data_IF_069298481312
#
_entry.id   IF_069298481312
#
_cell.length_a   1.000
_cell.length_b   1.000
_cell.length_c   1.000
_cell.angle_alpha   90.00
_cell.angle_beta   90.00
_cell.angle_gamma   90.00
#
_symmetry.space_group_name_H-M   'P 1'
#
loop_
_entity.id
_entity.type
_entity.pdbx_description
1 polymer ?
#
# COMPACT_ATOMS: atom_id res chain seq x y z
N UNK A 1 6.24 -1.82 -18.04
CA UNK A 1 5.65 -0.23 -18.12
C UNK A 1 4.33 -0.34 -17.98
N UNK A 2 3.93 0.04 -16.21
CA UNK A 2 2.89 -0.17 -15.52
C UNK A 2 2.01 0.66 -16.21
N UNK A 3 1.23 0.27 -17.42
CA UNK A 3 -0.16 0.80 -17.83
C UNK A 3 -0.83 0.13 -17.53
N UNK A 4 -2.05 0.33 -16.16
CA UNK A 4 -2.81 0.48 -15.97
C UNK A 4 -4.75 0.30 -17.37
N UNK A 5 -4.92 -0.59 -17.31
CA UNK A 5 -6.14 -0.62 -18.55
C UNK A 5 -6.88 0.32 -18.51
N UNK A 6 -7.48 0.46 -16.89
CA UNK A 6 -8.42 1.11 -16.67
C UNK A 6 -8.58 2.36 -16.01
N UNK A 7 -7.17 3.43 -16.61
CA UNK A 7 -6.97 4.88 -16.38
C UNK A 7 -7.96 5.51 -16.97
N UNK A 8 -8.26 6.55 -16.44
CA UNK A 8 -9.34 7.50 -17.39
C UNK A 8 -8.25 8.41 -18.32
N UNK A 9 -8.64 9.00 -19.56
CA UNK A 9 -7.41 9.66 -20.10
C UNK A 9 -6.84 10.93 -19.96
N UNK A 10 -8.15 11.46 -18.98
CA UNK A 10 -7.48 12.88 -18.54
C UNK A 10 -6.73 12.74 -17.26
N UNK A 11 -6.61 12.06 -16.29
CA UNK A 11 -5.81 11.40 -15.70
C UNK A 11 -4.09 10.62 -16.12
N UNK A 12 -4.12 9.77 -17.11
CA UNK A 12 -3.10 9.54 -18.20
C UNK A 12 -2.36 10.52 -18.99
N UNK A 13 -3.08 11.58 -19.71
CA UNK A 13 -2.45 12.96 -19.92
C UNK A 13 -1.84 13.50 -18.99
N UNK A 14 -2.11 13.94 -17.71
CA UNK A 14 -2.19 14.45 -16.52
C UNK A 14 -0.82 14.25 -15.99
N UNK A 15 -0.88 12.70 -15.63
CA UNK A 15 0.66 12.22 -15.14
C UNK A 15 1.60 12.35 -15.88
N UNK A 16 1.47 11.70 -17.58
CA UNK A 16 2.50 11.84 -18.47
C UNK A 16 2.98 13.10 -18.99
N UNK A 17 2.62 14.52 -18.83
CA UNK A 17 2.51 15.80 -18.99
C UNK A 17 3.46 16.46 -18.20
N UNK A 18 3.87 17.64 -17.93
CA UNK A 18 4.50 18.46 -16.88
C UNK A 18 3.06 19.11 -16.05
N UNK A 19 2.32 18.44 -16.15
CA UNK A 19 0.87 19.32 -15.58
C UNK A 19 0.64 18.34 -14.34
N UNK A 20 1.81 17.18 -14.00
CA UNK A 20 1.64 16.56 -12.68
C UNK A 20 2.69 17.40 -11.57
N UNK A 21 3.09 18.37 -12.00
CA UNK A 21 3.66 19.04 -10.88
C UNK A 21 2.71 20.05 -10.70
N UNK A 22 1.71 20.67 -11.04
CA UNK A 22 0.62 22.39 -11.22
C UNK A 22 0.00 21.72 -9.86
N UNK A 23 0.08 22.84 -8.84
CA UNK A 23 -0.57 22.66 -7.24
C UNK A 23 -1.99 22.26 -7.76
N UNK A 24 -2.33 23.17 -8.67
CA UNK A 24 -3.90 23.66 -9.02
C UNK A 24 -4.92 22.17 -9.53
N UNK A 25 -4.07 21.33 -9.87
CA UNK A 25 -4.45 19.74 -10.19
C UNK A 25 -4.60 18.78 -8.69
N UNK A 26 -4.21 19.03 -7.67
CA UNK A 26 -4.13 18.11 -6.52
C UNK A 26 -5.60 17.62 -6.63
N UNK A 27 -7.00 18.47 -6.68
CA UNK A 27 -8.30 17.83 -6.28
C UNK A 27 -8.68 17.27 -7.73
N UNK A 28 -8.06 16.90 -8.62
CA UNK A 28 -8.81 15.70 -9.50
C UNK A 28 -8.18 14.59 -9.50
N UNK A 29 -6.90 14.73 -8.97
CA UNK A 29 -6.02 13.40 -8.04
C UNK A 29 -6.67 12.69 -6.97
N UNK A 30 -6.99 13.86 -6.20
CA UNK A 30 -7.71 13.71 -4.89
C UNK A 30 -9.32 13.05 -5.12
N UNK A 31 -9.89 13.47 -6.09
CA UNK A 31 -11.12 12.93 -6.72
C UNK A 31 -10.61 11.52 -6.78
N UNK A 32 -9.99 11.46 -7.86
CA UNK A 32 -9.54 10.36 -8.63
C UNK A 32 -8.91 9.25 -7.43
N UNK A 33 -8.55 9.28 -6.34
CA UNK A 33 -8.35 8.65 -5.02
C UNK A 33 -9.28 8.51 -4.15
N UNK A 34 -10.35 8.93 -4.43
CA UNK A 34 -11.89 8.81 -3.99
C UNK A 34 -12.55 7.67 -4.74
N UNK A 35 -12.56 7.78 -6.06
CA UNK A 35 -13.13 6.62 -6.97
C UNK A 35 -12.52 5.73 -7.10
N UNK A 36 -10.96 5.55 -6.23
CA UNK A 36 -9.89 4.39 -5.76
C UNK A 36 -10.60 3.63 -5.11
N UNK A 37 -10.85 4.53 -3.78
CA UNK A 37 -11.42 3.69 -2.40
C UNK A 37 -12.73 3.27 -2.76
N UNK A 38 -13.34 3.77 -3.41
CA UNK A 38 -14.79 3.25 -3.44
C UNK A 38 -15.05 2.53 -4.85
N UNK A 39 -14.46 2.31 -5.85
CA UNK A 39 -14.45 1.31 -6.83
C UNK A 39 -14.08 0.62 -6.51
N UNK A 40 -12.72 0.12 -5.99
CA UNK A 40 -11.57 -0.83 -5.56
C UNK A 40 -10.38 -1.30 -6.55
N UNK A 41 -10.10 -0.13 -7.06
CA UNK A 41 -9.26 0.30 -7.94
C UNK A 41 -8.45 0.71 -7.32
N UNK A 42 -6.83 0.19 -7.92
CA UNK A 42 -5.79 0.66 -7.57
C UNK A 42 -4.55 1.05 -8.62
N UNK A 43 -4.17 2.32 -8.40
CA UNK A 43 -3.21 3.39 -9.71
C UNK A 43 -2.05 3.60 -8.66
N UNK A 44 -0.87 3.00 -8.71
CA UNK A 44 0.44 3.19 -7.94
C UNK A 44 0.70 4.07 -8.79
N UNK A 45 1.01 4.91 -9.93
CA UNK A 45 1.64 6.12 -10.55
C UNK A 45 0.78 7.34 -10.49
N UNK A 46 -0.28 7.01 -10.66
CA UNK A 46 -1.38 8.62 -9.77
C UNK A 46 -1.41 8.48 -8.65
N UNK A 47 -1.27 7.69 -7.36
CA UNK A 47 -1.22 7.76 -5.79
C UNK A 47 0.38 8.12 -5.86
N UNK A 48 1.36 8.44 -6.08
CA UNK A 48 2.80 8.44 -6.31
C UNK A 48 2.91 9.96 -7.35
N UNK A 49 1.98 10.16 -8.04
CA UNK A 49 2.49 11.43 -8.85
C UNK A 49 1.52 12.71 -7.77
N UNK A 50 0.45 12.11 -6.72
CA UNK A 50 -0.07 12.72 -5.45
C UNK A 50 0.57 12.84 -4.56
N UNK A 51 1.39 12.33 -4.11
CA UNK A 51 1.84 12.07 -3.06
C UNK A 51 3.70 13.53 -3.07
N UNK A 52 4.41 13.27 -4.53
CA UNK A 52 5.13 13.40 -5.04
C UNK A 52 4.70 15.31 -4.82
N UNK A 53 3.13 15.34 -5.28
CA UNK A 53 3.26 17.06 -5.73
C UNK A 53 2.79 17.39 -4.23
N UNK A 54 2.35 17.12 -3.25
CA UNK A 54 2.33 17.40 -1.51
C UNK A 54 3.47 17.71 -1.09
N UNK A 55 4.70 16.56 -1.70
CA UNK A 55 6.41 17.04 -1.27
C UNK A 55 6.82 17.93 -1.85
N UNK A 56 6.50 18.36 -2.82
CA UNK A 56 7.15 20.07 -3.73
C UNK A 56 6.40 21.09 -2.88
N UNK A 57 5.36 20.57 -2.75
CA UNK A 57 3.70 22.06 -1.72
C UNK A 57 3.43 21.72 -0.51
N UNK A 58 4.19 21.53 0.30
CA UNK A 58 3.69 21.57 1.86
C UNK A 58 2.55 22.02 2.32
N UNK A 59 2.39 23.08 1.32
CA UNK A 59 1.06 23.83 1.84
C UNK A 59 -0.66 23.19 1.51
N UNK A 60 -0.23 22.44 0.37
CA UNK A 60 -1.82 21.70 -0.21
C UNK A 60 -1.65 20.17 0.60
N UNK A 61 -0.63 20.12 1.14
CA UNK A 61 -0.66 18.43 1.52
C UNK A 61 -1.94 18.43 2.56
N UNK A 62 -2.46 17.22 2.13
CA UNK A 62 -3.71 16.50 2.72
C UNK A 62 -3.29 15.58 3.41
N UNK A 63 -3.24 15.48 4.50
CA UNK A 63 -2.93 14.43 5.70
C UNK A 63 -3.64 13.00 5.19
N UNK A 64 -5.36 13.12 5.08
CA UNK A 64 -6.24 12.20 4.99
C UNK A 64 -6.03 11.64 3.62
N UNK A 65 -5.46 12.44 2.61
CA UNK A 65 -5.30 11.40 1.29
C UNK A 65 -4.35 10.48 1.48
N UNK A 66 -3.48 11.20 1.84
CA UNK A 66 -1.76 10.21 1.87
C UNK A 66 -1.99 9.25 2.59
N UNK A 67 -3.00 9.55 4.14
CA UNK A 67 -3.27 7.98 4.73
C UNK A 67 -4.11 7.19 4.05
N UNK A 68 -4.73 7.87 3.11
CA UNK A 68 -5.70 7.07 2.35
C UNK A 68 -4.70 6.33 1.38
N UNK A 69 -3.54 7.11 0.69
CA UNK A 69 -2.68 6.12 -0.34
C UNK A 69 -1.96 4.95 0.31
N UNK A 70 -1.59 5.56 1.21
CA UNK A 70 -0.94 4.18 2.26
C UNK A 70 -1.94 2.78 2.49
N UNK A 71 -3.03 3.47 3.04
CA UNK A 71 -4.00 2.22 3.24
C UNK A 71 -4.00 1.32 1.39
N UNK A 72 -4.59 1.76 0.41
CA UNK A 72 -5.23 1.51 -0.59
C UNK A 72 -3.31 0.52 -0.96
N UNK A 73 -2.39 1.09 -1.05
CA UNK A 73 -1.07 0.24 -1.34
C UNK A 73 -0.98 -0.88 0.16
N UNK A 74 -1.59 -1.08 1.18
CA UNK A 74 -1.33 -2.01 2.47
C UNK A 74 -2.44 -3.44 1.42
N UNK A 75 -3.84 -2.64 1.10
CA UNK A 75 -5.18 -3.37 0.77
C UNK A 75 -3.98 -4.14 -0.80
N UNK A 76 -3.81 -3.70 -1.16
CA UNK A 76 -3.89 -4.00 -2.99
C UNK A 76 -2.67 -4.82 -3.36
N UNK A 77 -1.59 -4.33 -3.29
CA UNK A 77 0.29 -4.44 -3.01
C UNK A 77 0.47 -4.68 -1.97
N UNK A 78 0.00 -5.48 -0.77
CA UNK A 78 0.83 -5.81 0.57
C UNK A 78 2.52 -6.20 0.43
N UNK A 79 2.69 -7.23 -0.22
CA UNK A 79 3.60 -7.90 -0.91
C UNK A 79 5.06 -6.95 -1.66
N UNK A 80 4.28 -6.33 -2.31
CA UNK A 80 5.19 -5.31 -3.12
C UNK A 80 6.29 -3.77 -2.49
N UNK A 81 6.79 -3.00 -3.31
CA UNK A 81 7.87 -2.46 -2.66
C UNK A 81 6.51 -1.06 -2.47
N UNK A 82 5.37 -0.86 -3.17
CA UNK A 82 4.52 0.10 -3.22
C UNK A 82 4.00 0.84 -2.23
N UNK A 83 4.22 0.13 -1.20
CA UNK A 83 3.93 0.80 0.61
C UNK A 83 5.22 1.46 0.64
N UNK A 84 6.55 0.55 0.67
CA UNK A 84 7.87 1.88 0.85
C UNK A 84 7.90 2.57 -0.09
N UNK A 85 7.55 2.57 -1.04
CA UNK A 85 7.50 3.91 -2.07
C UNK A 85 7.10 5.11 -1.84
N UNK A 86 5.66 4.61 -1.10
CA UNK A 86 4.69 5.76 -0.65
C UNK A 86 5.05 6.40 1.06
N UNK A 87 5.60 5.54 1.93
CA UNK A 87 6.13 6.01 2.58
C UNK A 87 7.09 6.89 2.58
N UNK A 88 8.39 6.29 1.68
CA UNK A 88 9.28 7.33 1.58
C UNK A 88 9.31 8.71 0.72
N UNK A 89 7.90 8.84 0.06
CA UNK A 89 7.61 10.18 -0.62
C UNK A 89 6.44 11.44 0.33
N UNK A 90 6.51 10.39 1.85
CA UNK A 90 5.64 11.40 3.15
C UNK A 90 6.40 12.54 3.38
N UNK A 91 6.77 14.11 3.13
CA UNK A 91 7.09 14.76 3.49
C UNK A 91 7.85 14.57 5.15
N UNK A 92 9.19 14.92 5.34
CA UNK A 92 9.21 15.66 6.77
C UNK A 92 8.39 16.05 7.52
N UNK A 93 7.80 17.07 7.22
CA UNK A 93 6.83 17.85 7.94
C UNK A 93 5.13 16.74 8.44
N UNK A 94 5.09 15.68 7.30
CA UNK A 94 4.14 14.77 7.75
C UNK A 94 4.65 13.66 9.07
N UNK A 95 5.68 13.23 8.99
CA UNK A 95 6.44 12.86 9.54
C UNK A 95 6.92 13.08 11.19
N UNK A 96 7.35 14.38 10.93
CA UNK A 96 8.33 15.06 12.25
C UNK A 96 7.32 16.22 13.06
N UNK A 97 6.28 15.91 12.29
CA UNK A 97 4.96 17.37 13.13
C UNK A 97 5.52 18.70 13.00
N UNK A 98 6.45 18.93 12.45
CA UNK A 98 7.06 20.02 11.64
C UNK A 98 6.06 20.96 11.22
N UNK A 99 5.71 22.05 11.77
CA UNK A 99 4.86 23.23 11.41
C UNK A 99 6.11 23.45 10.23
N UNK A 100 5.74 23.99 9.14
CA UNK A 100 6.57 24.59 8.17
C UNK A 100 7.29 25.78 8.27
N UNK A 101 8.66 26.46 8.18
CA UNK A 101 9.03 27.70 8.44
C UNK A 101 7.89 28.21 7.26
N UNK A 102 7.44 29.61 8.38
CA UNK A 102 6.85 30.66 7.09
C UNK A 102 8.07 30.92 6.38
N UNK A 103 7.32 30.76 5.10
CA UNK A 103 8.20 31.03 3.64
C UNK A 103 8.62 32.17 4.00
N UNK A 104 9.73 32.22 3.64
CA UNK A 104 10.85 33.88 3.91
C UNK A 104 10.16 35.13 2.83
N UNK A 105 9.38 36.09 2.91
CA UNK A 105 9.49 36.89 2.14
C UNK A 105 10.41 37.09 0.99
N UNK A 106 9.35 36.89 0.32
CA UNK A 106 10.43 37.10 -1.43
C UNK A 106 10.34 38.42 -1.47
N UNK A 107 11.56 38.95 -0.81
CA UNK A 107 12.16 40.45 -1.35
C UNK A 107 12.05 40.58 -2.67
N UNK A 108 11.33 40.86 -4.15
CA UNK A 108 11.99 41.71 -4.65
C UNK A 108 10.55 42.33 -5.68
N UNK A 109 10.24 43.52 -4.67
CA UNK A 109 9.65 44.90 -6.33
C UNK A 109 8.17 44.98 -6.69
N UNK A 110 7.87 46.22 -5.49
CA UNK A 110 6.97 47.27 -6.57
C UNK A 110 5.52 47.16 -6.87
N UNK A 111 4.71 47.45 -6.65
CA UNK A 111 3.38 48.74 -6.27
C UNK A 111 1.99 47.88 -5.71
N UNK A 112 1.58 48.99 -5.31
CA UNK A 112 -0.19 49.25 -4.90
C UNK A 112 -0.66 48.10 -6.04
N UNK A 113 -1.42 47.20 -4.98
CA UNK A 113 -2.88 46.63 -5.68
C UNK A 113 -3.51 45.83 -4.04
N UNK A 114 -4.92 46.48 -3.91
CA UNK A 114 -5.64 45.68 -2.85
C UNK A 114 -6.43 44.90 -3.16
N UNK A 115 -5.76 43.71 -2.88
CA UNK A 115 -5.94 42.48 -3.20
C UNK A 115 -5.31 41.40 -2.16
N UNK A 116 -5.89 41.48 -1.04
CA UNK A 116 -5.69 40.87 0.26
C UNK A 116 -5.00 39.36 0.04
N UNK A 117 -4.22 38.77 0.51
CA UNK A 117 -4.11 37.36 -0.17
C UNK A 117 -4.72 36.58 1.31
N UNK A 118 -5.62 35.60 0.48
CA UNK A 118 -6.31 34.62 1.56
C UNK A 118 -5.36 34.57 2.57
N UNK A 119 -6.12 34.73 3.78
CA UNK A 119 -4.97 33.76 4.78
C UNK A 119 -4.18 32.47 5.02
N UNK A 120 -2.84 32.41 5.00
CA UNK A 120 -2.13 31.13 5.21
C UNK A 120 -2.78 30.34 6.16
N UNK A 121 -3.67 29.50 5.18
CA UNK A 121 -4.17 28.37 6.33
C UNK A 121 -3.21 28.26 7.72
N UNK A 122 -3.39 28.23 8.94
CA UNK A 122 -3.06 28.08 9.70
C UNK A 122 -2.29 26.80 10.50
N UNK A 123 -0.76 26.50 10.94
CA UNK A 123 -0.34 25.06 11.12
C UNK A 123 -1.68 24.25 11.74
N UNK A 124 -2.38 23.19 10.91
CA UNK A 124 -3.07 22.19 11.56
C UNK A 124 -2.03 21.97 12.60
N UNK A 125 -2.51 21.60 13.72
CA UNK A 125 -2.17 20.55 14.62
C UNK A 125 -1.83 19.30 14.66
N UNK A 126 -1.29 18.37 14.80
CA UNK A 126 -1.25 17.06 14.54
C UNK A 126 -2.15 16.05 14.99
N UNK A 127 -3.15 16.00 14.19
CA UNK A 127 -4.65 15.07 14.93
C UNK A 127 -4.19 13.70 14.51
N UNK A 128 -2.77 13.47 15.52
CA UNK A 128 -2.96 11.35 15.06
C UNK A 128 -2.47 10.86 14.04
N UNK A 129 -2.12 11.95 12.99
CA UNK A 129 -2.28 11.14 11.81
C UNK A 129 -1.16 10.59 11.41
N UNK A 130 -0.09 11.20 12.21
CA UNK A 130 1.41 11.09 12.57
C UNK A 130 1.81 9.19 13.06
N UNK A 131 1.11 9.10 13.89
CA UNK A 131 0.68 7.54 15.12
C UNK A 131 -0.01 6.87 14.29
N UNK A 132 -0.68 7.36 13.08
CA UNK A 132 -1.77 6.47 12.22
C UNK A 132 -0.83 5.75 10.73
N UNK A 133 0.03 6.84 10.75
CA UNK A 133 0.78 6.52 9.55
C UNK A 133 1.81 5.11 9.98
N UNK A 134 2.40 5.43 11.17
CA UNK A 134 3.32 4.39 11.95
C UNK A 134 2.60 3.13 12.27
N UNK A 135 1.13 3.55 12.42
CA UNK A 135 0.12 2.29 12.31
C UNK A 135 -0.14 1.19 11.35
N UNK A 136 -0.01 2.06 10.41
CA UNK A 136 0.05 1.39 8.92
C UNK A 136 1.52 0.52 8.32
N UNK A 137 2.59 1.48 8.69
CA UNK A 137 3.94 1.00 8.51
C UNK A 137 4.11 -0.10 9.35
N UNK A 138 3.73 -0.86 10.58
CA UNK A 138 3.72 -1.12 11.60
C UNK A 138 2.61 -2.83 10.92
N UNK A 139 1.35 -1.91 10.40
CA UNK A 139 0.58 -3.23 9.29
C UNK A 139 1.46 -3.84 8.51
N UNK A 140 2.06 -3.35 7.71
CA UNK A 140 2.71 -3.42 6.31
C UNK A 140 3.83 -4.30 6.83
N UNK A 141 4.80 -3.96 7.54
CA UNK A 141 6.18 -4.94 8.08
C UNK A 141 5.67 -6.14 8.88
N UNK A 142 4.36 -6.57 9.43
CA UNK A 142 3.60 -7.31 10.01
C UNK A 142 3.05 -8.53 8.63
N UNK A 143 2.48 -7.75 8.07
CA UNK A 143 2.05 -8.61 6.69
C UNK A 143 3.47 -9.23 5.69
N UNK A 144 4.32 -8.51 5.51
CA UNK A 144 5.69 -8.99 5.06
C UNK A 144 6.46 -9.95 5.75
N UNK A 145 6.25 -9.71 7.08
CA UNK A 145 6.78 -10.80 7.97
C UNK A 145 5.69 -12.15 8.00
N UNK A 146 5.00 -11.92 7.25
CA UNK A 146 3.60 -12.95 7.06
C UNK A 146 3.29 -13.22 8.80
N UNK A 147 2.62 -12.39 9.82
CA UNK A 147 2.61 -12.62 10.90
C UNK A 147 0.96 -11.91 10.85
N UNK A 148 0.29 -12.82 10.05
CA UNK A 148 -0.97 -12.38 9.62
C UNK A 148 -1.78 -12.20 10.77
N UNK A 149 -1.88 -13.44 12.39
CA UNK A 149 -2.33 -13.24 13.74
C UNK A 149 -2.33 -11.93 14.21
N UNK A 150 -1.10 -11.31 14.24
CA UNK A 150 -0.49 -10.11 14.81
C UNK A 150 -1.46 -8.89 13.92
N UNK A 151 -0.98 -8.70 12.65
CA UNK A 151 -1.84 -8.02 11.65
C UNK A 151 -3.44 -7.56 12.16
N UNK A 152 -4.28 -8.86 12.27
CA UNK A 152 -5.60 -8.71 12.63
C UNK A 152 -6.13 -8.21 14.14
N UNK A 153 -5.20 -8.74 14.45
CA UNK A 153 -5.29 -8.48 15.95
C UNK A 153 -4.73 -6.51 15.90
N UNK A 154 -3.70 -6.41 15.87
CA UNK A 154 -3.32 -5.05 15.77
C UNK A 154 -4.63 -3.79 14.96
N UNK A 155 -4.78 -4.88 13.73
CA UNK A 155 -6.41 -4.18 13.05
C UNK A 155 -6.52 -3.62 13.53
N UNK A 156 -7.51 -4.66 14.61
CA UNK A 156 -8.83 -4.52 15.19
C UNK A 156 -8.84 -4.23 16.57
N UNK A 157 -8.13 -4.84 17.07
CA UNK A 157 -7.49 -4.02 19.08
C UNK A 157 -6.72 -3.08 19.36
N UNK A 158 -5.93 -2.67 18.11
CA UNK A 158 -4.97 -1.63 18.01
C UNK A 158 -3.89 -1.81 18.66
N UNK A 159 -3.36 -0.98 19.29
CA UNK A 159 -2.00 -1.04 20.24
C UNK A 159 -2.32 -0.82 21.36
N UNK A 160 -2.93 -1.93 22.69
CA UNK A 160 -3.05 -1.72 23.76
C UNK A 160 -1.72 -1.36 25.10
N UNK A 161 -0.39 -1.67 24.12
CA UNK A 161 0.84 -0.77 25.40
C UNK A 161 1.02 0.44 24.66
N UNK A 162 0.31 1.12 23.97
CA UNK A 162 0.24 2.77 24.02
C UNK A 162 0.01 3.52 25.37
N UNK A 163 1.00 3.80 25.93
CA UNK A 163 0.55 4.92 27.13
C UNK A 163 0.04 6.42 26.59
N UNK A 164 -0.80 6.85 25.88
CA UNK A 164 -1.58 7.50 25.59
C UNK A 164 -3.00 7.16 24.58
N UNK A 165 -3.84 6.18 25.27
CA UNK A 165 -5.08 6.22 25.25
C UNK A 165 -6.09 6.99 24.44
N UNK A 166 -5.42 8.19 24.49
CA UNK A 166 -6.26 9.38 23.97
C UNK A 166 -6.20 9.23 22.61
N UNK A 167 -4.97 9.27 22.24
CA UNK A 167 -4.32 8.98 20.42
C UNK A 167 -4.56 8.00 19.34
N UNK A 168 -4.58 6.71 20.66
CA UNK A 168 -5.00 5.37 20.63
C UNK A 168 -6.08 5.12 19.42
N UNK A 169 -7.09 6.26 20.55
CA UNK A 169 -8.48 6.38 19.70
C UNK A 169 -8.74 7.07 18.96
N UNK A 170 -7.96 7.94 18.51
CA UNK A 170 -7.86 8.93 17.65
C UNK A 170 -7.46 8.00 16.38
N UNK A 171 -6.08 7.37 16.57
CA UNK A 171 -5.71 6.57 15.14
C UNK A 171 -6.47 5.38 14.91
N UNK A 172 -7.43 4.51 15.97
CA UNK A 172 -8.29 3.75 15.57
C UNK A 172 -9.50 4.45 14.71
N UNK A 173 -9.97 5.53 15.25
CA UNK A 173 -10.88 6.14 14.22
C UNK A 173 -10.77 6.69 13.04
N UNK A 174 -8.96 7.08 12.65
CA UNK A 174 -8.92 7.06 11.25
C UNK A 174 -8.65 5.86 10.67
N UNK A 175 -8.44 4.90 11.39
CA UNK A 175 -8.37 3.52 10.61
C UNK A 175 -9.48 3.39 10.32
N UNK A 176 -10.62 3.21 11.33
CA UNK A 176 -11.62 2.68 11.09
C UNK A 176 -12.70 3.93 9.55
N UNK A 177 -12.24 4.71 9.71
CA UNK A 177 -12.62 6.11 8.53
C UNK A 177 -12.01 5.81 7.50
N UNK A 178 -11.08 5.43 7.06
CA UNK A 178 -10.19 4.31 6.41
C UNK A 178 -11.01 3.35 5.59
N UNK A 179 -11.65 2.26 6.40
CA UNK A 179 -11.93 1.48 6.25
C UNK A 179 -13.12 1.08 5.72
N UNK A 180 -14.20 2.53 6.39
CA UNK A 180 -15.61 2.89 5.55
C UNK A 180 -15.25 3.20 4.38
N UNK A 181 -14.57 3.92 4.23
CA UNK A 181 -14.22 4.73 2.75
C UNK A 181 -13.84 3.81 1.73
N UNK A 182 -13.09 2.41 2.37
CA UNK A 182 -12.45 1.27 0.94
C UNK A 182 -13.61 0.16 1.53
N UNK A 183 -14.40 -0.24 1.51
CA UNK A 183 -15.48 -1.40 2.25
C UNK A 183 -14.68 -2.88 1.69
N UNK A 184 -13.77 -3.01 0.22
CA UNK A 184 -13.39 -3.47 -0.54
C UNK A 184 -11.87 -4.31 0.56
N UNK A 185 -11.54 -3.23 1.43
CA UNK A 185 -9.74 -3.49 2.03
C UNK A 185 -10.03 -5.03 2.47
N UNK A 186 -10.75 -5.18 3.58
CA UNK A 186 -10.70 -6.37 4.03
C UNK A 186 -11.00 -7.76 3.28
N UNK A 187 -11.90 -7.74 2.12
CA UNK A 187 -11.35 -8.84 1.55
C UNK A 187 -10.13 -8.76 0.69
N UNK A 188 -9.67 -7.71 0.26
CA UNK A 188 -8.65 -7.63 -0.72
C UNK A 188 -7.51 -8.12 -0.12
N UNK A 189 -7.07 -7.88 1.36
CA UNK A 189 -6.14 -7.82 2.55
C UNK A 189 -6.56 -9.85 2.33
N UNK A 190 -7.20 -10.21 2.74
CA UNK A 190 -7.65 -11.78 2.86
C UNK A 190 -7.38 -12.44 1.77
N UNK A 191 -7.56 -12.41 0.45
CA UNK A 191 -7.37 -12.78 -0.87
C UNK A 191 -5.73 -12.35 -1.46
N UNK A 192 -5.15 -11.69 -0.55
CA UNK A 192 -3.86 -11.44 -0.46
C UNK A 192 -3.22 -12.37 0.06
N UNK A 193 -3.68 -12.32 1.02
CA UNK A 193 -3.04 -13.82 2.38
C UNK A 193 -3.46 -15.06 1.94
N UNK A 194 -4.74 -15.01 1.13
CA UNK A 194 -4.96 -16.24 0.92
C UNK A 194 -4.18 -16.69 -0.53
N UNK A 195 -3.74 -16.18 -1.45
CA UNK A 195 -2.46 -16.62 -2.39
C UNK A 195 -1.43 -16.65 -1.89
N UNK A 196 -0.82 -16.25 -0.61
CA UNK A 196 0.29 -16.58 0.11
C UNK A 196 0.88 -17.93 0.64
N UNK A 197 -0.76 -18.03 0.78
CA UNK A 197 -0.64 -19.78 1.66
C UNK A 197 -1.08 -20.50 0.44
N UNK A 198 -1.79 -20.52 -0.83
CA UNK A 198 -1.79 -21.49 -1.85
C UNK A 198 -0.16 -21.54 -2.44
N UNK A 199 0.79 -20.79 -2.21
CA UNK A 199 2.00 -20.89 -2.61
C UNK A 199 2.61 -21.44 -1.67
N UNK A 200 2.04 -21.48 -0.61
CA UNK A 200 3.31 -22.29 0.84
C UNK A 200 2.90 -23.59 0.58
N UNK A 201 1.79 -23.82 1.19
CA UNK A 201 0.45 -25.29 1.83
C UNK A 201 0.19 -25.63 0.65
N UNK A 202 -0.12 -27.37 0.61
CA UNK A 202 -0.67 -28.40 0.07
C UNK A 202 -2.16 -28.44 0.48
N UNK A 203 -1.85 -28.67 2.23
CA UNK A 203 -3.00 -28.83 3.03
C UNK A 203 -2.41 -28.19 4.18
N UNK A 204 -3.51 -27.34 5.17
CA UNK A 204 -3.50 -26.45 5.79
C UNK A 204 -4.90 -27.01 7.12
N UNK A 205 -4.46 -26.50 8.52
CA UNK A 205 -5.36 -26.60 9.79
C UNK A 205 -6.34 -25.67 9.35
N UNK A 206 -7.82 -25.91 9.39
CA UNK A 206 -8.96 -25.05 9.51
C UNK A 206 -8.96 -24.26 10.49
N UNK A 207 -8.25 -24.06 11.72
CA UNK A 207 -8.49 -23.24 12.69
C UNK A 207 -6.99 -22.34 12.56
N UNK A 208 -5.98 -22.58 12.03
CA UNK A 208 -4.37 -22.44 11.42
C UNK A 208 -5.39 -21.04 9.98
N UNK A 209 -5.76 -21.57 9.21
CA UNK A 209 -6.56 -21.08 8.03
C UNK A 209 -7.10 -19.64 8.63
N UNK A 210 -8.64 -19.92 9.39
CA UNK A 210 -9.11 -19.20 9.58
C UNK A 210 -8.42 -17.51 10.61
N UNK A 211 -7.39 -18.16 11.56
CA UNK A 211 -6.67 -17.24 12.10
C UNK A 211 -5.77 -16.39 11.11
N UNK A 212 -4.86 -17.14 9.83
CA UNK A 212 -4.35 -16.33 8.72
C UNK A 212 -5.54 -14.98 8.26
N UNK A 213 -6.55 -15.60 7.87
CA UNK A 213 -7.77 -14.86 7.40
C UNK A 213 -8.61 -13.94 8.22
N UNK A 214 -8.15 -13.96 9.48
CA UNK A 214 -8.56 -13.26 10.42
C UNK A 214 -10.23 -13.02 10.62
N UNK A 215 -10.88 -14.15 10.14
CA UNK A 215 -12.27 -14.29 10.05
C UNK A 215 -12.60 -15.65 11.28
N UNK A 216 -13.92 -14.95 11.68
CA UNK A 216 -14.52 -15.90 13.05
C UNK A 216 -15.99 -16.63 12.12
N UNK A 217 -16.03 -16.49 11.29
CA UNK A 217 -17.63 -16.33 9.92
C UNK A 217 -16.68 -17.68 9.38
N UNK A 218 -17.74 -18.98 9.28
CA UNK A 218 -17.83 -20.40 8.47
C UNK A 218 -18.12 -19.76 6.99
N UNK A 219 -18.99 -19.10 6.82
CA UNK A 219 -19.72 -18.62 5.74
C UNK A 219 -18.59 -18.27 4.79
N UNK A 220 -17.95 -17.09 5.26
CA UNK A 220 -16.53 -16.25 4.37
C UNK A 220 -15.39 -17.13 4.24
N UNK A 221 -15.39 -18.04 4.76
CA UNK A 221 -14.13 -19.64 4.61
C UNK A 221 -15.09 -20.34 3.25
N UNK A 222 -16.11 -20.72 3.36
CA UNK A 222 -16.91 -21.43 1.96
C UNK A 222 -16.87 -21.04 1.22
N UNK A 223 -17.43 -19.37 0.80
CA UNK A 223 -17.22 -18.42 -0.36
C UNK A 223 -15.69 -18.13 -0.71
N UNK A 224 -15.19 -18.09 0.10
CA UNK A 224 -13.71 -18.22 -0.19
C UNK A 224 -12.90 -19.02 -0.95
N UNK A 225 -12.86 -20.32 -0.35
CA UNK A 225 -12.85 -21.77 -0.90
C UNK A 225 -13.41 -22.38 -2.30
N UNK A 226 -14.63 -21.64 -2.42
CA UNK A 226 -15.70 -21.78 -4.04
C UNK A 226 -14.95 -21.25 -4.88
N UNK A 227 -14.25 -19.41 -4.39
CA UNK A 227 -13.73 -19.07 -5.23
C UNK A 227 -12.32 -19.55 -5.92
N UNK A 228 -11.48 -19.73 -4.74
CA UNK A 228 -10.44 -20.40 -4.92
C UNK A 228 -10.10 -21.90 -5.58
N UNK A 229 -11.21 -22.83 -5.53
CA UNK A 229 -11.02 -24.13 -5.52
C UNK A 229 -10.41 -25.07 -4.87
N UNK A 230 -10.44 -24.32 -3.33
CA UNK A 230 -9.73 -25.24 -2.43
C UNK A 230 -11.18 -25.93 -1.42
N UNK A 231 -10.70 -27.35 -1.19
CA UNK A 231 -11.83 -28.62 -0.68
C UNK A 231 -11.84 -28.34 0.76
N UNK A 232 -12.48 -27.84 1.38
CA UNK A 232 -12.74 -27.92 3.02
C UNK A 232 -13.15 -29.06 3.20
N UNK A 233 -12.37 -29.50 4.48
CA UNK A 233 -12.68 -30.84 5.38
C UNK A 233 -13.05 -30.72 6.78
N UNK A 234 -13.40 -31.58 7.27
CA UNK A 234 -13.51 -31.42 8.70
C UNK A 234 -12.34 -30.61 10.00
N UNK A 235 -11.27 -31.31 8.95
CA UNK A 235 -10.04 -30.79 10.55
C UNK A 235 -9.12 -29.42 9.21
N UNK A 236 -9.16 -29.71 8.34
CA UNK A 236 -7.84 -29.25 7.10
C UNK A 236 -8.44 -29.16 5.70
N UNK A 237 -8.47 -27.75 5.42
CA UNK A 237 -8.35 -27.69 3.90
C UNK A 237 -7.33 -27.70 3.19
N UNK A 238 -7.49 -28.58 2.09
CA UNK A 238 -7.13 -28.50 0.84
C UNK A 238 -6.57 -27.49 -0.33
N UNK A 239 -5.23 -27.57 -1.06
CA UNK A 239 -5.55 -26.12 -1.73
C UNK A 239 -4.94 -27.10 -3.12
N UNK A 240 -5.19 -26.57 -4.21
CA UNK A 240 -4.89 -26.88 -5.62
C UNK A 240 -3.36 -26.66 -5.54
N UNK A 241 -2.93 -28.10 -6.36
CA UNK A 241 -1.79 -28.26 -6.88
C UNK A 241 -1.48 -26.93 -7.86
N UNK A 242 -0.22 -26.35 -7.57
CA UNK A 242 0.66 -25.32 -8.50
C UNK A 242 1.94 -25.41 -8.19
N UNK A 243 2.93 -24.57 -9.47
CA UNK A 243 4.21 -24.55 -9.42
C UNK A 243 4.95 -24.11 -8.56
N UNK A 244 4.07 -23.62 -7.34
CA UNK A 244 4.56 -23.05 -6.23
C UNK A 244 4.54 -24.28 -4.91
N UNK A 245 3.30 -24.89 -4.86
CA UNK A 245 3.44 -25.96 -3.84
C UNK A 245 3.74 -27.32 -4.14
N UNK A 246 4.23 -27.40 -5.57
CA UNK A 246 5.10 -28.63 -5.39
C UNK A 246 5.91 -28.85 -6.00
N UNK A 247 6.76 -29.47 -5.04
CA UNK A 247 8.40 -29.74 -4.96
C UNK A 247 8.92 -30.18 -5.85
N UNK A 248 9.31 -29.52 -7.09
CA UNK A 248 10.28 -29.74 -8.59
C UNK A 248 11.83 -30.25 -7.96
N UNK A 249 11.59 -31.38 -8.51
CA UNK A 249 13.29 -32.33 -8.39
C UNK A 249 13.94 -31.40 -9.69
N UNK A 250 14.89 -30.54 -8.58
CA UNK A 250 16.20 -30.26 -9.39
C UNK A 250 16.87 -31.31 -10.00
N UNK A 251 16.30 -32.03 -11.32
CA UNK A 251 18.01 -32.93 -11.63
C UNK A 251 19.06 -31.92 -12.30
N UNK A 252 20.11 -31.59 -11.37
CA UNK A 252 21.38 -30.56 -11.80
C UNK A 252 22.36 -31.61 -12.35
N UNK A 253 22.12 -32.06 -13.83
CA UNK A 253 23.46 -32.25 -14.30
C UNK A 253 23.64 -31.10 -15.22
N UNK A 254 24.52 -30.80 -15.08
CA UNK A 254 25.63 -29.31 -15.74
C UNK A 254 25.49 -29.99 -16.92
N UNK A 255 25.06 -30.15 -18.15
CA UNK A 255 25.42 -30.85 -19.11
C UNK A 255 25.83 -29.08 -19.95
N UNK A 256 27.70 -29.11 -19.54
CA UNK A 256 28.06 -28.50 -20.83
C UNK A 256 28.32 -28.82 -22.00
N UNK A 257 27.48 -28.25 -23.11
CA UNK A 257 27.86 -28.26 -24.07
C UNK A 257 29.15 -27.97 -24.91
N UNK A 258 30.08 -28.56 -25.83
CA UNK A 258 31.01 -28.49 -26.59
C UNK A 258 31.13 -26.81 -26.85
N UNK A 259 29.98 -26.84 -27.25
CA UNK A 259 30.16 -24.77 -27.64
C UNK A 259 30.56 -24.07 -26.53
N UNK A 260 30.21 -24.44 -25.47
CA UNK A 260 30.05 -23.47 -24.15
C UNK A 260 32.17 -23.91 -24.10
N UNK A 261 32.79 -24.81 -24.15
CA UNK A 261 33.85 -25.14 -24.18
C UNK A 261 35.07 -24.82 -25.16
N UNK A 262 34.13 -24.31 -26.67
CA UNK A 262 34.92 -24.13 -27.51
C UNK A 262 36.09 -22.46 -27.83
N UNK A 263 35.71 -21.82 -26.63
CA UNK A 263 36.15 -20.37 -26.02
C UNK A 263 37.55 -21.10 -25.54
N UNK A 264 37.94 -22.13 -24.33
CA UNK A 264 38.69 -22.55 -24.02
C UNK A 264 40.05 -23.06 -24.82
N UNK A 265 38.85 -24.50 -25.64
CA UNK A 265 39.94 -25.07 -26.42
C UNK A 265 41.00 -24.20 -27.71
N UNK A 266 40.43 -23.25 -28.52
CA UNK A 266 40.53 -22.22 -28.71
C UNK A 266 41.68 -21.36 -28.68
N UNK A 267 41.92 -21.27 -27.44
CA UNK A 267 43.15 -20.56 -27.04
C UNK A 267 44.22 -21.70 -26.75
N UNK A 268 44.23 -22.79 -26.73
CA UNK A 268 45.37 -23.74 -26.01
C UNK A 268 45.80 -24.83 -27.28
N UNK A 269 45.18 -24.15 -28.46
CA UNK A 269 45.91 -24.67 -29.66
C UNK A 269 46.87 -23.04 -30.73
N UNK A 270 47.49 -22.48 -29.91
CA UNK A 270 48.59 -21.63 -30.12
C UNK A 270 49.71 -21.81 -29.52
#
# INVERSE_FOLDING_TARGET
MLAQSDRPAHIQTLISSVDRYNPSNVHLLEDYLQSQLSNDQYDLLANLALLKLYQFNPAICSPSASLSVLFLALAHAPFSPDFSLAWSLLSDSFVVGGSLPSAAPSSDDDEDDEDAPAPARAPAEPHGEKETAERLLALSKLMQARKFRDFWRLYREGDSDSAQGQKEHEVREAIDSLARSAPAFDGRVRESIAREVERSFRSIAKPTLEAFLGTTDASQLEQLAKQRGWTVRERDVQLPQNDSNTPKAVVTHERIEIEQLARLLGRSQA
#
